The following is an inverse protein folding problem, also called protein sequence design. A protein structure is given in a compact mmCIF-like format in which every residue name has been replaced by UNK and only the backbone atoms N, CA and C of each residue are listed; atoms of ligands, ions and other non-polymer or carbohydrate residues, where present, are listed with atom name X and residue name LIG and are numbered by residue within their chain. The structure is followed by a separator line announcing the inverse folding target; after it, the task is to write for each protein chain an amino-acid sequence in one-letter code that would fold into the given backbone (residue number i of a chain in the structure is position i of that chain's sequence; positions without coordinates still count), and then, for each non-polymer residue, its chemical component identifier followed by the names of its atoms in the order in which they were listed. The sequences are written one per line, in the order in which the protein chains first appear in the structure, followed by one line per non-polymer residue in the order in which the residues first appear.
data_IF_778768505073
#
_entry.id   IF_778768505073
#
_cell.length_a   1.000
_cell.length_b   1.000
_cell.length_c   1.000
_cell.angle_alpha   90.00
_cell.angle_beta   90.00
_cell.angle_gamma   90.00
#
_symmetry.space_group_name_H-M   'P 1'
#
loop_
_entity.id
_entity.type
_entity.pdbx_description
1 polymer ?
#
# COMPACT_ATOMS: atom_id res chain seq x y z
N UNK A 1 3.80 -3.49 14.27
CA UNK A 1 3.27 -1.94 13.91
C UNK A 1 2.69 -2.58 12.62
N UNK A 2 1.50 -1.33 12.26
CA UNK A 2 1.03 -1.38 10.28
C UNK A 2 2.11 -1.00 9.35
N UNK A 3 2.20 -1.39 7.97
CA UNK A 3 3.15 -1.05 7.37
C UNK A 3 2.40 -1.75 6.16
N UNK A 4 3.01 -0.47 4.76
CA UNK A 4 3.02 -0.32 3.42
C UNK A 4 3.77 -0.60 2.89
N UNK A 5 3.82 -1.60 2.08
CA UNK A 5 4.85 -1.90 0.46
C UNK A 5 4.08 -1.25 -0.70
N UNK A 6 4.93 -0.85 -1.14
CA UNK A 6 4.48 0.04 -2.94
C UNK A 6 4.60 -1.76 -3.68
N UNK A 7 3.90 -1.29 -4.84
CA UNK A 7 3.86 -2.59 -5.93
C UNK A 7 4.29 -1.31 -6.89
N UNK A 8 4.61 -2.56 -8.05
CA UNK A 8 4.84 -1.96 -9.33
C UNK A 8 3.62 -1.46 -9.82
N UNK A 9 2.19 -1.83 -9.62
CA UNK A 9 0.90 -2.22 -10.09
C UNK A 9 -0.04 -1.17 -9.47
N UNK A 10 -1.37 -0.60 -9.67
CA UNK A 10 -2.06 -0.25 -8.77
C UNK A 10 -2.37 -0.53 -7.68
N UNK A 11 -1.84 -1.00 -6.94
CA UNK A 11 -1.98 -1.34 -5.68
C UNK A 11 -1.21 -1.35 -4.61
N UNK A 12 -1.52 -0.99 -3.06
CA UNK A 12 -0.84 -1.14 -2.26
C UNK A 12 -0.23 -3.04 -1.54
N UNK A 13 0.18 -3.11 -0.97
CA UNK A 13 0.13 -4.13 0.09
C UNK A 13 0.26 -3.89 1.36
N UNK A 14 -0.50 -4.15 1.92
CA UNK A 14 -0.37 -4.05 3.80
C UNK A 14 0.25 -4.87 4.71
N UNK A 15 0.73 -4.70 5.54
CA UNK A 15 2.10 -5.52 6.30
C UNK A 15 0.86 -7.09 6.53
N UNK A 16 -0.32 -7.30 6.76
CA UNK A 16 -0.88 -8.09 6.71
C UNK A 16 -0.93 -9.52 5.47
N UNK A 17 -0.86 -8.86 4.66
CA UNK A 17 -0.48 -9.24 3.18
C UNK A 17 -1.59 -8.77 2.42
N UNK A 18 -2.44 -8.05 2.68
CA UNK A 18 -3.73 -7.84 1.61
C UNK A 18 -3.29 -6.58 0.71
N UNK A 19 -3.73 -7.28 -0.81
CA UNK A 19 -3.04 -6.15 -1.46
C UNK A 19 -4.24 -5.39 -1.73
N UNK A 20 -4.38 -3.75 -1.68
CA UNK A 20 -5.30 -2.98 -1.72
C UNK A 20 -5.26 -1.93 -3.02
N UNK A 21 -6.46 -2.07 -3.65
CA UNK A 21 -6.47 -1.29 -5.14
C UNK A 21 -6.47 0.01 -4.36
N UNK A 22 -5.57 0.85 -5.39
CA UNK A 22 -5.86 2.50 -5.52
C UNK A 22 -7.33 2.77 -6.03
N UNK A 23 -8.43 2.75 -4.94
CA UNK A 23 -9.53 3.04 -5.03
C UNK A 23 -9.89 4.35 -4.17
N UNK A 24 -10.25 5.49 -4.45
CA UNK A 24 -10.80 6.82 -3.29
C UNK A 24 -12.08 5.86 -2.30
N UNK A 25 -12.34 4.89 -2.71
CA UNK A 25 -13.87 4.49 -2.18
C UNK A 25 -13.18 2.98 -1.39
N UNK A 26 -12.05 2.66 -1.40
CA UNK A 26 -11.72 1.70 -0.59
C UNK A 26 -11.28 2.32 0.80
N UNK A 27 -11.57 1.72 2.12
CA UNK A 27 -11.30 1.86 3.00
C UNK A 27 -9.58 1.71 3.58
N UNK A 28 -9.32 0.55 3.24
CA UNK A 28 -7.67 0.58 3.21
C UNK A 28 -7.09 1.31 2.61
N UNK A 29 -7.27 1.82 1.03
CA UNK A 29 -6.44 2.78 0.54
C UNK A 29 -6.39 4.29 1.48
N UNK A 30 -7.99 4.23 1.72
CA UNK A 30 -7.57 5.54 2.31
C UNK A 30 -6.92 5.68 3.60
N UNK A 31 -6.79 4.75 4.39
CA UNK A 31 -6.37 5.10 5.74
C UNK A 31 -4.58 4.44 5.05
N UNK A 32 -4.37 4.23 4.61
CA UNK A 32 -2.94 4.02 3.40
C UNK A 32 -2.22 5.80 3.60
N UNK A 33 -3.18 6.49 3.06
CA UNK A 33 -3.29 7.70 2.73
C UNK A 33 -3.04 9.21 3.90
N UNK A 34 -3.95 8.15 4.87
CA UNK A 34 -3.94 8.86 6.13
C UNK A 34 -2.20 8.89 6.77
N UNK A 35 -2.23 7.47 7.02
CA UNK A 35 -0.73 7.27 7.14
C UNK A 35 0.28 7.57 6.69
N UNK A 36 0.47 8.07 5.33
CA UNK A 36 1.10 8.76 4.45
C UNK A 36 1.10 10.33 4.93
N UNK A 37 -0.04 10.81 5.26
CA UNK A 37 -0.61 12.56 6.01
C UNK A 37 0.41 12.57 6.72
N UNK A 38 0.13 11.41 7.87
CA UNK A 38 1.19 11.67 9.13
C UNK A 38 2.44 11.49 9.02
N UNK A 39 3.15 11.54 7.99
CA UNK A 39 4.69 11.49 7.74
C UNK A 39 5.15 9.99 7.76
N UNK A 40 4.47 9.08 7.68
CA UNK A 40 5.02 8.16 7.14
C UNK A 40 5.21 7.63 5.76
N UNK A 41 6.13 6.65 5.65
CA UNK A 41 6.80 5.78 4.06
C UNK A 41 6.82 5.08 3.67
N UNK A 42 6.28 4.40 2.96
CA UNK A 42 6.03 2.94 2.18
C UNK A 42 6.82 2.62 2.12
N UNK A 43 7.53 1.11 2.49
CA UNK A 43 8.44 0.61 1.56
C UNK A 43 8.27 0.64 0.30
N UNK A 44 9.87 0.41 -0.44
CA UNK A 44 9.70 0.20 -2.36
C UNK A 44 9.46 -0.68 -2.37
N UNK A 45 8.48 -1.10 -3.78
CA UNK A 45 8.47 -2.44 -4.10
C UNK A 45 9.81 -3.14 -4.62
N UNK A 46 9.85 -4.43 -3.93
CA UNK A 46 10.72 -5.28 -4.82
C UNK A 46 10.65 -5.21 -5.89
N UNK A 47 11.61 -5.22 -6.26
CA UNK A 47 12.46 -5.27 -8.24
C UNK A 47 12.00 -6.84 -8.43
N UNK A 48 11.30 -6.79 -9.38
CA UNK A 48 10.49 -7.71 -10.09
C UNK A 48 9.26 -8.62 -9.72
N UNK A 49 8.35 -7.83 -8.44
CA UNK A 49 7.06 -8.36 -7.99
C UNK A 49 6.58 -8.09 -8.51
N UNK A 50 5.94 -8.62 -9.39
CA UNK A 50 4.60 -8.42 -9.98
C UNK A 50 3.32 -8.46 -9.43
N UNK A 51 2.77 -8.34 -8.50
CA UNK A 51 1.18 -8.52 -7.98
C UNK A 51 0.02 -9.29 -9.20
N UNK A 52 -0.15 -10.55 -9.31
CA UNK A 52 -0.93 -10.73 -9.73
C UNK A 52 -2.39 -9.88 -10.40
#
# INVERSE_FOLDING_TARGET
MLGYQLTNADVVVRSDGATIPKYEENADYRDYLDWLNAGNVATPADPGKSVP
#
